data_IF_008699266592
#
_entry.id   IF_008699266592
#
_cell.length_a   1.000
_cell.length_b   1.000
_cell.length_c   1.000
_cell.angle_alpha   90.00
_cell.angle_beta   90.00
_cell.angle_gamma   90.00
#
_symmetry.space_group_name_H-M   'P 1'
#
loop_
_entity.id
_entity.type
_entity.pdbx_description
1 polymer ?
#
# COMPACT_ATOMS: atom_id res chain seq x y z
N UNK A 1 3.90 3.50 10.97
CA UNK A 1 5.03 3.82 9.93
C UNK A 1 4.95 2.23 9.25
N UNK A 2 5.52 0.87 9.76
CA UNK A 2 5.90 -0.09 9.21
C UNK A 2 4.89 -0.55 8.36
N UNK A 3 3.50 -0.22 9.13
CA UNK A 3 2.26 -1.12 8.45
C UNK A 3 2.03 0.03 6.83
N UNK A 4 2.09 1.70 6.82
CA UNK A 4 2.01 1.90 5.84
C UNK A 4 3.30 1.90 4.76
N UNK A 5 4.44 1.74 5.21
CA UNK A 5 5.18 1.53 4.09
C UNK A 5 5.25 0.12 3.78
N UNK A 6 5.13 -0.59 4.29
CA UNK A 6 5.21 -2.32 4.02
C UNK A 6 3.84 -2.13 2.77
N UNK A 7 2.47 -2.08 2.85
CA UNK A 7 1.15 -1.75 2.19
C UNK A 7 2.18 -1.21 0.99
N UNK A 8 2.80 0.29 1.11
CA UNK A 8 2.97 0.57 -0.03
C UNK A 8 4.11 -0.60 -1.17
N UNK A 9 4.98 -1.08 -0.47
CA UNK A 9 6.11 -1.44 -1.11
C UNK A 9 5.29 -2.55 -1.41
N UNK A 10 4.47 -3.61 -0.87
CA UNK A 10 3.79 -4.70 -1.37
C UNK A 10 2.52 -4.31 -2.50
N UNK A 11 1.84 -3.32 -2.77
CA UNK A 11 1.39 -2.33 -4.10
C UNK A 11 2.69 -2.47 -5.10
N UNK A 12 3.19 -1.78 -5.11
CA UNK A 12 4.24 -1.42 -6.09
C UNK A 12 4.77 -2.84 -6.32
N UNK A 13 4.81 -3.96 -5.58
CA UNK A 13 5.64 -5.15 -6.32
C UNK A 13 4.20 -6.24 -6.70
N UNK A 14 2.72 -5.68 -6.88
CA UNK A 14 2.13 -6.08 -7.54
C UNK A 14 1.76 -5.22 -8.65
N UNK A 15 2.22 -4.15 -8.62
CA UNK A 15 1.78 -3.60 -9.94
C UNK A 15 2.83 -3.50 -11.15
N UNK A 16 4.47 -3.85 -10.68
CA UNK A 16 5.64 -4.03 -11.16
C UNK A 16 5.61 -5.50 -11.69
N UNK A 17 4.72 -6.70 -10.85
CA UNK A 17 4.60 -8.08 -11.40
C UNK A 17 3.48 -8.33 -12.50
N UNK A 18 2.43 -7.03 -13.09
CA UNK A 18 1.89 -6.91 -13.77
C UNK A 18 2.33 -6.34 -14.98
N UNK A 19 3.11 -5.33 -14.68
CA UNK A 19 3.73 -4.83 -15.85
C UNK A 19 5.18 -5.88 -16.57
N UNK A 20 5.58 -6.73 -16.06
CA UNK A 20 6.40 -8.02 -16.07
C UNK A 20 5.49 -9.10 -16.64
N UNK A 21 3.93 -9.02 -16.71
CA UNK A 21 3.40 -10.10 -17.03
C UNK A 21 3.12 -11.67 -16.02
N UNK A 22 3.62 -11.29 -14.77
CA UNK A 22 3.23 -12.15 -13.96
C UNK A 22 2.25 -12.65 -13.32
N UNK A 23 1.87 -13.34 -13.11
CA UNK A 23 0.59 -13.74 -12.50
C UNK A 23 0.99 -13.84 -11.19
N UNK A 24 -0.54 -12.90 -10.23
CA UNK A 24 -0.62 -12.30 -9.13
C UNK A 24 -0.60 -13.60 -7.74
N UNK A 25 -1.16 -14.45 -7.95
CA UNK A 25 -1.26 -15.70 -7.24
C UNK A 25 0.12 -16.48 -6.93
N UNK A 26 1.35 -16.07 -8.37
CA UNK A 26 2.46 -17.00 -8.44
C UNK A 26 3.35 -16.05 -7.14
N UNK A 27 3.14 -14.67 -7.60
CA UNK A 27 3.88 -13.63 -6.84
C UNK A 27 3.70 -13.61 -5.29
N UNK A 28 2.00 -14.16 -4.92
CA UNK A 28 1.73 -14.27 -3.34
C UNK A 28 2.60 -15.60 -2.95
N UNK A 29 2.62 -16.59 -3.80
CA UNK A 29 2.46 -17.86 -3.32
C UNK A 29 4.22 -18.38 -3.09
N UNK A 30 5.20 -17.30 -3.75
CA UNK A 30 6.73 -17.36 -3.52
C UNK A 30 6.60 -16.01 -2.44
N UNK A 31 6.43 -14.86 -2.34
CA UNK A 31 6.40 -14.25 -1.72
C UNK A 31 5.69 -14.36 0.26
N UNK A 32 5.02 -14.72 0.02
CA UNK A 32 4.31 -14.94 1.36
C UNK A 32 5.01 -16.40 1.93
N UNK A 33 5.82 -17.44 1.57
CA UNK A 33 6.73 -18.11 2.20
C UNK A 33 8.07 -17.67 2.32
N UNK A 34 8.59 -16.42 1.76
CA UNK A 34 9.99 -16.47 2.12
C UNK A 34 9.98 -15.18 2.36
N UNK A 35 11.21 -14.10 2.15
CA UNK A 35 11.70 -13.45 3.23
C UNK A 35 11.09 -12.10 2.71
N UNK A 36 10.33 -12.27 2.13
CA UNK A 36 9.36 -10.91 1.40
C UNK A 36 8.29 -10.68 2.07
N UNK A 37 8.13 -11.29 3.26
CA UNK A 37 6.86 -11.84 3.00
C UNK A 37 6.29 -10.30 4.52
N UNK A 38 5.09 -10.20 4.52
CA UNK A 38 4.74 -9.59 5.56
C UNK A 38 3.29 -9.31 6.00
N UNK A 39 3.10 -8.69 7.04
CA UNK A 39 1.49 -9.14 7.29
C UNK A 39 0.83 -8.37 6.14
N UNK A 40 1.01 -7.17 5.90
CA UNK A 40 0.44 -6.96 4.64
C UNK A 40 -0.13 -7.64 2.91
N UNK A 41 1.35 -8.36 2.81
CA UNK A 41 1.10 -9.05 1.79
C UNK A 41 0.34 -10.32 2.37
N UNK A 42 0.19 -11.04 3.61
CA UNK A 42 0.20 -12.82 3.87
C UNK A 42 -1.79 -12.00 4.30
N UNK A 43 -1.57 -11.55 5.21
CA UNK A 43 -3.22 -11.35 5.37
C UNK A 43 -3.71 -10.45 5.17
N UNK A 44 -3.50 -9.15 4.69
CA UNK A 44 -4.12 -8.02 4.23
C UNK A 44 -3.83 -7.46 2.55
N UNK A 45 -3.49 -8.65 1.61
CA UNK A 45 -3.35 -8.43 0.39
C UNK A 45 -3.80 -7.36 -0.38
N UNK A 46 -3.26 -6.55 -1.24
CA UNK A 46 -4.16 -5.41 -1.98
C UNK A 46 -4.66 -6.02 -2.80
N UNK A 47 -4.87 -6.88 -3.85
CA UNK A 47 -4.51 -7.79 -4.88
C UNK A 47 -6.23 -8.37 -4.75
N UNK A 48 -6.91 -7.95 -5.26
CA UNK A 48 -8.34 -8.61 -4.94
C UNK A 48 -8.34 -10.22 -5.42
N UNK A 49 -8.78 -10.84 -4.74
CA UNK A 49 -8.79 -12.64 -4.87
C UNK A 49 -7.47 -13.47 -4.86
N UNK A 50 -6.90 -12.56 -4.23
CA UNK A 50 -5.03 -13.10 -3.82
C UNK A 50 -5.21 -13.57 -2.05
N UNK A 51 -4.43 -14.59 -1.85
CA UNK A 51 -4.78 -14.53 -0.03
C UNK A 51 -5.98 -15.01 0.52
N UNK A 52 -5.72 -14.42 2.13
CA UNK A 52 -6.95 -14.93 2.54
C UNK A 52 -8.03 -13.64 2.20
N UNK A 53 -9.16 -13.55 2.60
CA UNK A 53 -10.22 -12.46 2.02
C UNK A 53 -9.80 -11.15 3.07
N UNK A 54 -9.59 -10.36 2.42
CA UNK A 54 -9.61 -8.54 2.88
C UNK A 54 -10.53 -7.64 2.35
N UNK A 55 -10.44 -6.20 2.67
CA UNK A 55 -11.04 -5.47 2.12
C UNK A 55 -10.74 -5.20 0.42
N UNK A 56 -9.41 -6.17 -0.17
CA UNK A 56 -9.48 -5.44 -1.60
C UNK A 56 -10.94 -6.72 -2.22
N UNK A 57 -10.85 -7.60 -1.73
CA UNK A 57 -12.28 -8.43 -2.19
C UNK A 57 -13.65 -7.96 -1.68
N UNK A 58 -13.90 -6.73 -1.35
CA UNK A 58 -15.04 -6.11 -0.97
C UNK A 58 -14.95 -4.61 -1.17
N UNK A 59 -14.14 -4.57 -2.57
CA UNK A 59 -14.03 -3.17 -3.67
C UNK A 59 -13.83 -2.02 -2.28
N UNK A 60 -12.82 -2.39 -1.63
CA UNK A 60 -12.16 -1.61 -0.84
C UNK A 60 -12.87 -0.77 0.50
N UNK A 61 -13.91 -1.60 0.92
CA UNK A 61 -14.89 -1.30 2.34
C UNK A 61 -13.43 -1.26 3.10
N UNK A 62 -13.31 0.07 3.91
CA UNK A 62 -12.39 0.54 4.85
C UNK A 62 -12.47 -1.09 5.99
N UNK A 63 -11.30 -1.66 6.51
CA UNK A 63 -10.80 -2.55 7.72
C UNK A 63 -10.42 -1.06 8.22
N UNK A 64 -9.30 -0.50 7.66
CA UNK A 64 -8.80 0.72 8.46
C UNK A 64 -8.27 1.59 7.02
N UNK A 65 -9.38 2.93 7.27
CA UNK A 65 -9.56 3.90 6.24
C UNK A 65 -7.93 4.52 5.75
N UNK A 66 -7.72 4.73 4.62
CA UNK A 66 -6.73 5.92 4.02
C UNK A 66 -6.67 7.02 4.85
N UNK A 67 -7.77 8.09 5.64
CA UNK A 67 -7.29 8.66 6.83
C UNK A 67 -6.80 8.33 7.94
N UNK A 68 -7.13 7.29 8.07
CA UNK A 68 -6.97 6.84 9.56
C UNK A 68 -5.00 6.47 9.15
N UNK A 69 -4.76 5.84 8.07
CA UNK A 69 -3.23 5.57 7.92
C UNK A 69 -2.36 6.86 7.98
N UNK A 70 -3.25 7.79 7.33
CA UNK A 70 -2.53 9.24 6.69
C UNK A 70 -2.12 9.58 8.60
N UNK A 71 -3.51 9.92 9.41
CA UNK A 71 -3.25 10.04 11.26
C UNK A 71 -1.89 9.61 11.62
N UNK A 72 -1.87 8.11 11.15
CA UNK A 72 -0.90 7.38 11.96
C UNK A 72 0.38 7.56 11.77
N UNK A 73 0.76 7.54 10.60
CA UNK A 73 1.63 8.17 9.39
C UNK A 73 2.52 9.78 10.49
N UNK A 74 1.21 10.56 10.32
CA UNK A 74 1.51 12.38 11.11
C UNK A 74 2.08 11.72 12.67
N UNK A 75 1.24 11.11 13.68
CA UNK A 75 2.16 10.90 14.85
C UNK A 75 3.42 10.22 14.84
N UNK A 76 3.58 9.09 13.37
CA UNK A 76 5.11 8.80 13.85
C UNK A 76 5.98 9.63 13.40
N UNK A 77 5.78 10.96 12.06
CA UNK A 77 6.67 11.61 11.79
C UNK A 77 7.00 12.81 12.75
N UNK A 78 5.75 13.14 13.49
CA UNK A 78 5.48 13.98 14.77
C UNK A 78 6.78 13.35 15.63
N UNK A 79 6.76 12.45 16.12
CA UNK A 79 7.60 11.80 17.39
C UNK A 79 9.24 11.36 16.54
N UNK A 80 9.60 11.15 15.35
CA UNK A 80 10.49 11.37 14.47
C UNK A 80 11.69 12.70 14.61
N UNK A 81 10.54 13.76 14.72
CA UNK A 81 10.53 15.26 14.54
C UNK A 81 11.19 15.89 15.95
N UNK A 82 10.38 15.09 16.84
CA UNK A 82 10.68 15.84 18.57
C UNK A 82 12.15 14.77 18.44
N UNK A 83 12.44 13.97 18.20
CA UNK A 83 14.08 13.06 18.58
C UNK A 83 14.98 13.26 17.69
N UNK A 84 14.64 13.70 16.68
CA UNK A 84 15.25 13.82 15.32
C UNK A 84 15.88 12.49 14.89
N UNK A 85 15.37 11.82 14.49
CA UNK A 85 15.38 10.69 14.03
C UNK A 85 15.16 10.83 12.40
N UNK A 86 16.19 10.28 11.58
CA UNK A 86 15.93 10.34 9.94
C UNK A 86 14.92 9.26 9.61
N UNK A 87 13.62 9.29 9.67
CA UNK A 87 12.41 8.12 8.98
C UNK A 87 12.87 8.35 7.80
N UNK A 88 12.99 8.42 6.73
CA UNK A 88 13.01 8.97 5.43
C UNK A 88 11.81 8.07 4.46
N UNK A 89 11.86 6.66 5.09
CA UNK A 89 10.89 5.69 4.67
C UNK A 89 9.23 5.64 4.86
N UNK A 90 9.48 6.77 5.95
CA UNK A 90 7.96 7.16 7.15
C UNK A 90 7.37 8.39 6.43
N UNK A 91 8.59 8.78 6.34
CA UNK A 91 8.03 10.47 5.93
C UNK A 91 7.58 9.80 4.40
N UNK A 92 8.19 9.60 3.28
CA UNK A 92 7.34 9.33 2.11
C UNK A 92 6.44 8.46 1.82
N UNK A 93 5.76 7.49 3.07
CA UNK A 93 4.91 6.81 3.05
C UNK A 93 3.90 7.81 3.33
N UNK A 94 4.14 8.81 4.18
CA UNK A 94 3.06 10.30 4.67
C UNK A 94 2.87 10.61 3.15
N UNK A 95 3.55 10.75 2.97
CA UNK A 95 3.75 11.76 1.67
C UNK A 95 3.29 11.22 0.24
N UNK A 96 2.89 9.97 0.50
CA UNK A 96 2.19 8.72 -0.76
C UNK A 96 0.86 8.77 -0.14
N UNK A 97 0.66 8.62 0.90
CA UNK A 97 -0.68 8.66 1.77
C UNK A 97 -1.38 9.83 1.90
N UNK A 98 -0.98 10.79 1.68
CA UNK A 98 -1.49 12.37 1.88
C UNK A 98 -1.79 12.73 0.30
N UNK A 99 -1.43 12.44 -0.50
CA UNK A 99 -1.90 12.55 -1.91
C UNK A 99 -2.93 12.05 -2.28
N UNK A 100 -2.81 10.25 -2.09
CA UNK A 100 -3.98 9.53 -2.55
C UNK A 100 -4.96 10.30 -1.47
N UNK A 101 -5.17 11.13 -0.23
CA UNK A 101 -5.98 11.00 0.85
C UNK A 101 -6.86 12.23 0.15
N UNK A 102 -6.03 12.82 -0.50
CA UNK A 102 -6.68 14.40 -1.05
C UNK A 102 -7.95 14.30 -2.28
N UNK A 103 -7.87 13.18 -2.47
CA UNK A 103 -9.37 12.82 -2.74
C UNK A 103 -10.60 12.33 -1.78
N UNK A 104 -11.19 13.29 -1.18
CA UNK A 104 -12.14 12.41 -0.28
C UNK A 104 -13.00 11.22 -0.55
N UNK A 105 -13.29 10.84 -2.01
CA UNK A 105 -13.71 9.26 -1.67
C UNK A 105 -12.21 8.02 -1.84
N UNK A 106 -11.16 8.68 -1.73
CA UNK A 106 -9.51 7.80 -1.78
C UNK A 106 -9.82 8.17 0.08
N UNK A 107 -10.07 8.88 0.62
CA UNK A 107 -9.61 9.05 2.28
C UNK A 107 -10.31 8.24 3.30
N UNK A 108 -11.55 7.74 1.85
CA UNK A 108 -12.95 6.84 3.00
C UNK A 108 -12.62 5.47 2.53
N UNK A 109 -11.63 5.13 1.40
CA UNK A 109 -11.75 3.96 1.43
C UNK A 109 -10.17 3.36 2.13
N UNK A 110 -10.62 1.85 2.23
CA UNK A 110 -9.18 0.99 2.82
C UNK A 110 -8.17 1.60 2.50
N UNK A 111 -6.93 1.69 3.43
CA UNK A 111 -5.93 1.71 3.18
C UNK A 111 -5.34 1.30 1.66
N UNK A 112 -5.61 -0.28 1.76
CA UNK A 112 -4.73 -1.10 0.54
C UNK A 112 -5.22 -0.59 -0.87
N UNK A 113 -6.51 0.58 -1.05
CA UNK A 113 -6.62 0.65 -2.32
C UNK A 113 -5.66 1.81 -3.13
N UNK A 114 -4.61 2.10 -2.41
CA UNK A 114 -3.60 2.43 -3.08
C UNK A 114 -3.18 1.83 -4.15
N UNK A 115 -2.97 0.43 -4.57
CA UNK A 115 -3.02 -0.66 -5.15
C UNK A 115 -3.35 0.26 -6.81
N UNK A 116 -4.68 0.50 -6.75
CA UNK A 116 -4.83 1.35 -7.62
C UNK A 116 -4.31 2.78 -8.36
N UNK A 117 -4.03 3.76 -7.49
CA UNK A 117 -3.39 4.74 -7.48
C UNK A 117 -1.94 4.38 -8.46
N UNK A 118 -1.36 3.35 -7.72
CA UNK A 118 0.41 3.08 -8.12
C UNK A 118 0.09 2.57 -9.67
N UNK A 119 -0.81 1.66 -10.18
CA UNK A 119 -0.96 1.17 -11.09
C UNK A 119 -1.92 2.28 -12.46
N UNK A 120 -2.32 3.33 -12.46
CA UNK A 120 -2.52 4.54 -13.23
C UNK A 120 -1.12 5.32 -13.28
N UNK A 121 -0.47 5.23 -12.42
CA UNK A 121 0.84 6.36 -12.90
C UNK A 121 1.51 5.23 -13.80
N UNK A 122 1.60 3.77 -14.24
CA UNK A 122 2.32 3.17 -14.76
C UNK A 122 1.64 3.17 -16.30
N UNK A 123 0.23 3.05 -16.10
CA UNK A 123 -0.66 3.07 -17.44
C UNK A 123 -0.34 4.38 -18.15
N UNK A 124 0.02 5.86 -17.72
CA UNK A 124 0.31 6.87 -18.32
C UNK A 124 1.89 7.05 -18.61
N UNK A 125 2.60 6.31 -18.45
CA UNK A 125 4.24 6.36 -18.90
C UNK A 125 4.07 5.29 -20.44
N UNK A 126 3.48 4.37 -20.29
CA UNK A 126 3.08 3.56 -21.73
C UNK A 126 3.07 4.48 -22.89
N UNK A 127 2.25 5.51 -22.66
CA UNK A 127 1.54 6.79 -23.97
C UNK A 127 2.72 7.51 -24.68
N UNK A 128 4.26 7.17 -24.09
CA UNK A 128 5.46 7.82 -24.93
C UNK A 128 5.90 6.73 -26.02
#
# INVERSE_FOLDING_TARGET
MILGATMIVTCEAFALADQLGLDRQRLYDVVSTSSGSSWSMNSYCPAPDIGPQSPADNRYLPGFSTAMMVKDLELAQGAASMTKTNTRLGMLALQIYQQFASQPEHAKQDFSAILNEIKMFSDKHDDR
#
